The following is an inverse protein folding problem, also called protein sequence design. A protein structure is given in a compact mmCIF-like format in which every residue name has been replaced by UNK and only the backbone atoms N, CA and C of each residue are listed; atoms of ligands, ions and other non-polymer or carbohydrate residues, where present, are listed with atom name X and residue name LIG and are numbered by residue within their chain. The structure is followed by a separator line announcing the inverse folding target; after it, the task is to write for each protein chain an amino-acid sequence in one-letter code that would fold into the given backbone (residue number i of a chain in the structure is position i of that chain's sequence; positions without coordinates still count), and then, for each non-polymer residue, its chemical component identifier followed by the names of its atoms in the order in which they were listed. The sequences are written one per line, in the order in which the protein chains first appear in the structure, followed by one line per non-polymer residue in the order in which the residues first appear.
data_IF_327905464432
#
_entry.id   IF_327905464432
#
_cell.length_a   1.000
_cell.length_b   1.000
_cell.length_c   1.000
_cell.angle_alpha   90.00
_cell.angle_beta   90.00
_cell.angle_gamma   90.00
#
_symmetry.space_group_name_H-M   'P 1'
#
loop_
_entity.id
_entity.type
_entity.pdbx_description
1 polymer ?
#
# COMPACT_ATOMS: atom_id res chain seq x y z
N UNK A 1 9.70 36.45 -32.82
CA UNK A 1 10.47 35.00 -32.31
C UNK A 1 9.29 34.05 -31.73
N UNK A 2 9.43 32.83 -32.88
CA UNK A 2 8.87 31.82 -33.04
C UNK A 2 9.27 31.05 -31.49
N UNK A 3 7.67 30.37 -31.01
CA UNK A 3 8.04 29.91 -30.01
C UNK A 3 7.64 28.59 -30.66
N UNK A 4 9.45 27.51 -30.72
CA UNK A 4 9.32 26.34 -30.91
C UNK A 4 8.29 25.46 -29.94
N UNK A 5 7.16 25.26 -30.02
CA UNK A 5 6.43 23.83 -28.80
C UNK A 5 7.42 22.79 -28.77
N UNK A 6 8.34 22.91 -28.17
CA UNK A 6 8.97 21.37 -27.56
C UNK A 6 8.10 20.53 -27.66
N UNK A 7 8.04 19.55 -28.15
CA UNK A 7 7.62 18.19 -28.09
C UNK A 7 7.97 17.20 -26.85
N UNK A 8 6.71 16.90 -26.09
CA UNK A 8 7.68 15.63 -24.90
C UNK A 8 8.45 14.57 -25.52
N UNK A 9 8.94 15.04 -26.95
CA UNK A 9 9.95 14.09 -27.53
C UNK A 9 11.00 13.57 -26.53
N UNK A 10 11.61 14.18 -25.57
CA UNK A 10 12.52 13.87 -24.87
C UNK A 10 12.20 13.35 -23.63
N UNK A 11 10.94 12.67 -23.66
CA UNK A 11 10.53 12.14 -22.34
C UNK A 11 10.08 10.63 -22.67
N UNK A 12 9.99 10.02 -24.16
CA UNK A 12 8.92 9.86 -24.30
C UNK A 12 9.71 8.31 -25.49
N UNK A 13 9.74 7.13 -25.08
CA UNK A 13 10.82 6.48 -26.10
C UNK A 13 9.81 6.06 -27.16
N UNK A 14 11.04 4.87 -27.71
CA UNK A 14 10.26 3.88 -28.99
C UNK A 14 9.29 2.72 -28.70
N UNK A 15 10.11 2.64 -27.53
CA UNK A 15 9.28 1.53 -26.67
C UNK A 15 7.53 1.90 -26.04
N UNK A 16 7.71 2.66 -26.23
CA UNK A 16 6.44 3.66 -25.64
C UNK A 16 5.39 3.61 -26.69
N UNK A 17 6.11 3.91 -28.07
CA UNK A 17 5.40 4.32 -29.16
C UNK A 17 4.89 3.06 -30.04
N UNK A 18 5.61 2.27 -29.56
CA UNK A 18 5.13 0.71 -30.44
C UNK A 18 4.14 0.72 -29.77
N UNK A 19 3.86 0.46 -28.43
CA UNK A 19 2.61 -0.23 -28.07
C UNK A 19 1.07 0.94 -28.47
N UNK A 20 1.40 2.13 -29.50
CA UNK A 20 0.23 2.97 -29.78
C UNK A 20 0.05 2.83 -31.32
N UNK A 21 1.70 2.07 -32.07
CA UNK A 21 1.83 1.89 -33.71
C UNK A 21 1.44 0.34 -33.78
N UNK A 22 1.69 -0.53 -33.04
CA UNK A 22 1.63 -1.91 -32.86
C UNK A 22 0.84 -2.43 -31.76
N UNK A 23 -0.79 -1.80 -31.42
CA UNK A 23 -1.33 -2.38 -30.08
C UNK A 23 -1.90 -3.71 -30.37
N UNK A 24 -2.51 -4.41 -29.34
CA UNK A 24 -2.69 -5.84 -29.00
C UNK A 24 -4.21 -5.80 -29.41
N UNK A 25 -4.51 -4.54 -28.92
CA UNK A 25 -5.96 -3.90 -29.09
C UNK A 25 -6.33 -2.49 -28.75
N UNK A 26 -7.91 -2.11 -29.19
CA UNK A 26 -8.19 -0.83 -28.44
C UNK A 26 -8.07 -0.22 -27.29
N UNK A 27 -8.50 -1.29 -26.22
CA UNK A 27 -8.53 -0.86 -24.68
C UNK A 27 -6.63 -0.84 -24.33
N UNK A 28 -5.61 -1.39 -25.42
CA UNK A 28 -4.34 -1.63 -24.78
C UNK A 28 -3.79 -0.22 -25.74
N UNK A 29 -4.45 -0.04 -26.95
CA UNK A 29 -4.02 1.92 -27.17
C UNK A 29 -4.27 2.81 -26.30
N UNK A 30 -5.40 2.72 -25.98
CA UNK A 30 -6.18 3.40 -25.06
C UNK A 30 -5.16 3.77 -23.78
N UNK A 31 -5.01 2.48 -23.15
CA UNK A 31 -4.28 2.93 -21.89
C UNK A 31 -2.79 3.14 -22.15
N UNK A 32 -2.14 2.96 -23.46
CA UNK A 32 -0.62 3.56 -23.79
C UNK A 32 -0.92 4.66 -23.84
N UNK A 33 -1.60 5.69 -24.50
CA UNK A 33 -1.88 6.16 -25.11
C UNK A 33 -2.03 7.74 -23.54
N UNK A 34 -2.82 7.15 -22.76
CA UNK A 34 -3.05 8.24 -21.75
C UNK A 34 -1.47 8.06 -20.96
N UNK A 35 -0.61 6.89 -20.70
CA UNK A 35 1.30 7.33 -20.11
C UNK A 35 1.46 8.33 -21.61
N UNK A 36 1.42 8.21 -22.65
CA UNK A 36 2.19 9.05 -23.71
C UNK A 36 1.18 10.74 -23.29
N UNK A 37 -0.02 10.74 -23.20
CA UNK A 37 -0.65 12.02 -21.98
C UNK A 37 -0.39 12.54 -21.58
N UNK A 38 0.19 11.51 -20.71
CA UNK A 38 1.06 12.33 -19.08
C UNK A 38 2.30 13.16 -19.68
N UNK A 39 3.20 12.06 -20.64
CA UNK A 39 4.52 12.60 -20.51
C UNK A 39 4.19 14.07 -21.42
N UNK A 40 3.50 14.04 -22.49
CA UNK A 40 3.20 15.11 -23.18
C UNK A 40 2.77 16.59 -22.20
N UNK A 41 1.77 16.57 -21.79
CA UNK A 41 1.10 17.44 -20.87
C UNK A 41 2.14 17.87 -19.29
N UNK A 42 3.11 17.01 -19.36
CA UNK A 42 4.30 17.18 -18.43
C UNK A 42 5.64 17.56 -19.26
N UNK A 43 5.44 17.89 -19.99
CA UNK A 43 6.99 18.61 -20.78
C UNK A 43 7.76 19.43 -20.71
N UNK A 44 7.23 20.18 -20.07
CA UNK A 44 7.97 21.25 -19.64
C UNK A 44 8.75 20.66 -17.58
N UNK A 45 7.88 19.50 -16.89
CA UNK A 45 8.71 19.58 -15.75
C UNK A 45 9.91 18.93 -15.47
N UNK A 46 10.83 19.36 -14.46
CA UNK A 46 11.60 19.43 -14.54
C UNK A 46 12.40 17.98 -14.30
N UNK A 47 11.72 17.01 -13.59
CA UNK A 47 12.02 16.21 -12.82
C UNK A 47 10.97 15.20 -12.63
N UNK A 48 10.90 13.92 -12.78
CA UNK A 48 9.37 12.84 -12.44
C UNK A 48 9.90 11.84 -11.66
N UNK A 49 9.18 11.58 -10.57
CA UNK A 49 9.13 10.73 -9.16
C UNK A 49 8.26 9.20 -9.94
N UNK A 50 9.36 8.15 -9.88
CA UNK A 50 8.91 6.82 -10.10
C UNK A 50 8.91 5.93 -8.59
N UNK A 51 7.01 5.41 -8.42
CA UNK A 51 7.03 5.31 -6.88
C UNK A 51 6.33 3.22 -6.96
N UNK A 52 7.27 2.90 -6.25
CA UNK A 52 6.06 1.61 -5.79
C UNK A 52 6.77 1.46 -4.19
N UNK A 53 6.20 0.33 -3.89
CA UNK A 53 5.75 -0.15 -2.84
C UNK A 53 6.37 -1.47 -2.28
N UNK A 54 7.27 -1.69 -0.60
CA UNK A 54 7.03 -3.10 -0.24
C UNK A 54 6.21 -3.04 1.07
N UNK A 55 5.59 -4.32 1.49
CA UNK A 55 5.22 -4.20 3.24
C UNK A 55 5.05 -5.32 3.09
N UNK A 56 5.06 -5.65 4.92
CA UNK A 56 4.93 -6.73 5.63
C UNK A 56 3.90 -6.65 6.84
N UNK A 57 2.53 -7.09 6.55
CA UNK A 57 1.21 -6.42 7.43
C UNK A 57 1.47 -7.35 8.68
N UNK A 58 1.20 -7.24 9.72
CA UNK A 58 0.81 -8.01 10.94
C UNK A 58 0.41 -9.27 11.08
N UNK A 59 1.10 -10.57 12.09
CA UNK A 59 0.33 -11.57 11.52
C UNK A 59 0.08 -11.90 12.74
N UNK A 60 -0.79 -13.26 13.33
CA UNK A 60 -0.64 -13.60 14.54
C UNK A 60 -0.49 -15.14 14.07
N UNK A 61 0.26 -15.39 15.07
CA UNK A 61 0.51 -16.77 14.95
C UNK A 61 -0.70 -17.55 16.15
N UNK A 62 -1.39 -18.30 14.72
CA UNK A 62 -2.99 -19.05 15.41
C UNK A 62 -2.44 -20.29 16.57
N UNK A 63 -1.52 -20.68 16.62
CA UNK A 63 -0.77 -21.68 17.70
C UNK A 63 -0.48 -21.56 19.10
N UNK A 64 0.37 -20.15 18.59
CA UNK A 64 1.03 -19.33 19.86
C UNK A 64 0.54 -18.05 20.59
N UNK A 65 -0.50 -17.56 19.28
CA UNK A 65 -1.38 -16.08 19.94
C UNK A 65 0.05 -15.14 20.24
N UNK A 66 1.10 -15.53 19.70
CA UNK A 66 1.90 -14.15 19.33
C UNK A 66 1.61 -13.43 18.14
N UNK A 67 1.96 -12.40 18.54
CA UNK A 67 1.76 -10.78 17.49
C UNK A 67 2.97 -10.63 17.09
N UNK A 68 3.23 -10.90 15.68
CA UNK A 68 4.80 -10.16 15.02
C UNK A 68 3.90 -9.48 14.37
N UNK A 69 4.90 -8.15 14.42
CA UNK A 69 4.18 -6.58 13.82
C UNK A 69 4.50 -6.40 11.92
N UNK A 70 4.10 -5.55 11.54
CA UNK A 70 4.67 -4.99 10.35
C UNK A 70 5.40 -4.00 9.99
N UNK A 71 5.78 -3.68 8.64
CA UNK A 71 6.11 -2.48 8.44
C UNK A 71 5.30 -1.98 6.96
N UNK A 72 5.60 -0.89 6.45
CA UNK A 72 5.11 -0.49 5.28
C UNK A 72 6.43 0.72 4.95
N UNK A 73 6.23 0.40 3.38
CA UNK A 73 7.79 1.04 2.90
C UNK A 73 7.14 1.72 1.61
N UNK A 74 7.47 2.91 1.10
CA UNK A 74 7.44 3.53 -0.06
C UNK A 74 8.74 4.25 -0.54
N UNK A 75 9.20 3.58 -1.82
CA UNK A 75 10.51 4.60 -2.48
C UNK A 75 9.99 5.40 -3.70
N UNK A 76 10.44 6.79 -3.57
CA UNK A 76 10.43 7.31 -5.16
C UNK A 76 11.92 7.11 -6.00
N UNK A 77 11.63 6.94 -6.74
CA UNK A 77 13.30 7.41 -7.62
C UNK A 77 12.64 8.78 -8.41
N UNK A 78 13.57 9.69 -7.84
CA UNK A 78 13.33 10.96 -8.70
C UNK A 78 14.56 10.50 -10.26
N UNK A 79 13.83 10.91 -11.02
CA UNK A 79 15.00 11.23 -12.61
C UNK A 79 14.62 12.51 -12.81
N UNK A 80 15.84 13.52 -13.86
CA UNK A 80 15.33 14.45 -14.01
C UNK A 80 15.00 14.09 -15.85
N UNK A 81 14.10 15.11 -15.73
CA UNK A 81 13.43 14.87 -17.23
C UNK A 81 14.40 15.10 -18.48
N UNK A 82 15.88 15.43 -18.34
CA UNK A 82 16.52 14.83 -19.94
C UNK A 82 17.23 13.65 -19.67
N UNK A 83 16.75 12.72 -18.56
CA UNK A 83 17.87 11.38 -18.69
C UNK A 83 16.08 10.76 -18.74
N UNK A 84 15.26 10.85 -18.75
CA UNK A 84 13.80 9.85 -18.08
C UNK A 84 14.08 9.31 -19.79
N UNK A 85 14.24 9.63 -21.17
CA UNK A 85 14.31 8.60 -22.18
C UNK A 85 15.45 8.05 -22.19
N UNK A 86 16.52 8.65 -22.06
CA UNK A 86 17.67 7.71 -21.59
C UNK A 86 18.14 6.52 -21.45
N UNK A 87 17.70 6.53 -19.37
CA UNK A 87 17.15 5.55 -18.75
C UNK A 87 16.28 4.58 -19.08
N UNK A 88 14.94 5.07 -19.03
CA UNK A 88 13.95 3.92 -19.82
C UNK A 88 14.50 3.26 -21.03
N UNK A 89 15.20 4.00 -21.70
CA UNK A 89 15.85 3.14 -22.77
C UNK A 89 16.67 1.89 -22.35
N UNK A 90 17.65 2.44 -21.58
CA UNK A 90 18.49 1.55 -20.87
C UNK A 90 18.34 0.32 -19.98
N UNK A 91 17.14 0.89 -19.81
CA UNK A 91 16.70 -0.31 -18.73
C UNK A 91 15.53 -1.45 -19.99
N UNK A 92 15.16 -0.79 -20.98
CA UNK A 92 14.34 -1.50 -21.83
C UNK A 92 15.65 -2.81 -22.94
N UNK A 93 16.66 -1.87 -22.80
CA UNK A 93 17.70 -3.11 -23.29
C UNK A 93 18.70 -3.81 -22.88
N UNK A 94 18.42 -3.52 -21.32
CA UNK A 94 18.43 -4.74 -20.42
C UNK A 94 18.00 -5.93 -20.52
N UNK A 95 19.54 -7.16 -21.12
CA UNK A 95 18.92 -8.80 -21.21
C UNK A 95 19.90 -9.47 -20.36
N UNK A 96 18.69 -9.04 -19.25
CA UNK A 96 18.73 -10.28 -18.31
C UNK A 96 18.00 -11.25 -17.93
N UNK A 97 18.29 -12.63 -18.59
CA UNK A 97 17.50 -13.99 -18.73
C UNK A 97 16.46 -13.89 -18.25
N UNK A 98 16.65 -13.75 -17.16
CA UNK A 98 15.79 -13.71 -15.95
C UNK A 98 15.03 -12.90 -15.52
N UNK A 99 13.46 -12.76 -15.25
CA UNK A 99 12.19 -12.38 -14.93
C UNK A 99 12.43 -10.87 -15.41
N UNK A 100 12.65 -10.46 -16.62
CA UNK A 100 11.73 -9.31 -17.37
C UNK A 100 11.39 -8.53 -16.06
N UNK A 101 11.05 -7.27 -15.69
CA UNK A 101 9.81 -6.32 -15.08
C UNK A 101 10.29 -5.95 -13.61
N UNK A 102 11.02 -6.94 -12.98
CA UNK A 102 11.16 -7.10 -11.33
C UNK A 102 12.25 -7.42 -10.28
N UNK A 103 12.53 -7.47 -9.08
CA UNK A 103 13.17 -7.74 -8.80
C UNK A 103 13.27 -9.38 -8.51
N UNK A 104 13.80 -10.40 -8.07
CA UNK A 104 13.38 -11.95 -8.11
C UNK A 104 14.03 -12.18 -6.78
N UNK A 105 12.68 -13.14 -5.96
CA UNK A 105 12.87 -13.25 -4.64
C UNK A 105 14.10 -14.69 -4.69
N UNK A 106 14.74 -15.21 -5.63
CA UNK A 106 15.29 -16.24 -5.73
C UNK A 106 16.98 -16.40 -6.38
N UNK A 107 17.21 -14.75 -6.43
CA UNK A 107 18.65 -14.62 -7.22
C UNK A 107 18.93 -13.01 -6.47
N UNK A 108 19.89 -12.74 -4.95
CA UNK A 108 20.25 -11.85 -4.62
C UNK A 108 21.60 -11.70 -6.01
N UNK A 109 22.18 -11.99 -6.98
CA UNK A 109 23.14 -12.03 -7.77
C UNK A 109 22.34 -11.11 -8.96
N UNK A 110 21.48 -11.75 -9.37
CA UNK A 110 20.64 -11.18 -10.36
C UNK A 110 20.34 -9.63 -9.97
N UNK A 111 19.69 -9.78 -8.62
CA UNK A 111 19.11 -8.18 -7.67
C UNK A 111 20.54 -7.01 -8.04
N UNK A 112 21.31 -7.81 -7.58
CA UNK A 112 22.42 -6.90 -7.27
C UNK A 112 22.97 -6.63 -8.98
N UNK A 113 23.39 -6.94 -9.85
CA UNK A 113 23.01 -6.91 -11.39
C UNK A 113 22.32 -5.88 -11.43
N UNK A 114 21.40 -5.78 -11.47
CA UNK A 114 19.85 -5.25 -11.78
C UNK A 114 20.39 -3.43 -11.01
N UNK A 115 20.74 -3.45 -9.75
CA UNK A 115 20.88 -2.60 -8.91
C UNK A 115 21.83 -1.69 -9.58
N UNK A 116 22.99 -2.63 -10.07
CA UNK A 116 24.20 -1.57 -10.45
C UNK A 116 24.09 -1.22 -12.32
N UNK A 117 23.05 -2.07 -12.69
CA UNK A 117 22.45 -0.91 -13.69
C UNK A 117 21.88 -0.15 -13.52
N UNK A 118 20.89 0.39 -12.76
CA UNK A 118 20.75 1.72 -12.32
C UNK A 118 21.37 2.50 -11.63
N UNK A 119 22.09 2.18 -11.02
CA UNK A 119 22.82 3.05 -10.19
C UNK A 119 23.49 4.18 -11.19
N UNK A 120 24.06 4.35 -11.81
CA UNK A 120 24.87 4.93 -12.93
C UNK A 120 23.55 6.05 -13.15
N UNK A 121 22.82 5.48 -13.02
CA UNK A 121 21.20 6.61 -13.79
C UNK A 121 20.44 7.40 -12.17
N UNK A 122 21.16 7.21 -11.07
CA UNK A 122 20.54 7.61 -9.82
C UNK A 122 21.03 8.96 -9.13
N UNK A 123 20.45 9.64 -9.30
CA UNK A 123 21.24 11.21 -8.66
C UNK A 123 21.31 11.67 -7.42
N UNK A 124 22.50 11.46 -6.58
CA UNK A 124 22.75 11.46 -5.50
C UNK A 124 21.86 11.87 -4.84
N UNK A 125 20.95 11.57 -3.19
CA UNK A 125 19.99 12.04 -2.63
C UNK A 125 18.51 12.39 -3.33
N UNK A 126 18.67 11.90 -4.72
CA UNK A 126 17.38 11.47 -5.37
C UNK A 126 16.19 10.70 -5.46
N UNK A 127 16.93 9.55 -4.30
CA UNK A 127 15.66 8.63 -3.87
C UNK A 127 14.85 8.62 -2.62
N UNK A 128 14.24 8.79 -2.59
CA UNK A 128 13.03 9.70 -1.50
C UNK A 128 12.57 8.03 -1.31
N UNK A 129 12.60 7.35 0.53
CA UNK A 129 12.26 6.08 1.07
C UNK A 129 11.35 6.81 2.14
N UNK A 130 10.59 6.32 2.52
CA UNK A 130 9.86 6.27 3.56
C UNK A 130 9.15 4.91 3.99
N UNK A 131 9.63 4.71 5.60
CA UNK A 131 9.27 4.03 6.33
C UNK A 131 8.69 4.15 7.51
N UNK A 132 7.02 3.37 7.58
CA UNK A 132 6.33 2.75 8.70
C UNK A 132 6.45 1.54 9.64
N UNK A 133 6.72 1.40 10.70
CA UNK A 133 6.72 0.77 11.35
C UNK A 133 5.78 0.29 12.44
N UNK A 134 4.70 1.16 12.42
CA UNK A 134 3.69 1.40 13.03
C UNK A 134 2.65 1.27 12.43
N UNK A 135 2.37 -0.12 11.71
CA UNK A 135 1.15 -1.06 10.90
C UNK A 135 0.09 -1.22 12.22
N UNK A 136 -1.11 -1.23 12.51
CA UNK A 136 -2.30 -2.25 13.28
C UNK A 136 -2.02 -3.45 13.12
N UNK A 137 -3.11 -4.17 13.83
CA UNK A 137 -3.44 -5.55 13.52
C UNK A 137 -5.02 -5.58 13.48
N UNK A 138 -5.57 -6.79 12.84
CA UNK A 138 -7.05 -6.93 12.72
C UNK A 138 -7.28 -8.27 12.46
N UNK A 139 -7.45 -9.54 13.23
CA UNK A 139 -8.10 -10.73 13.11
C UNK A 139 -9.05 -10.65 11.52
N UNK A 140 -9.57 -9.81 11.36
CA UNK A 140 -10.69 -9.41 10.14
C UNK A 140 -10.10 -9.03 9.38
N UNK A 141 -9.99 -9.79 8.28
CA UNK A 141 -8.79 -9.21 7.01
C UNK A 141 -9.43 -8.24 6.10
N UNK A 142 -10.72 -7.76 6.07
CA UNK A 142 -11.43 -6.55 5.48
C UNK A 142 -11.07 -4.94 6.40
N UNK A 143 -10.63 -5.32 7.64
CA UNK A 143 -10.21 -4.14 8.51
C UNK A 143 -8.42 -4.09 8.69
N UNK A 144 -8.33 -5.22 8.78
CA UNK A 144 -6.72 -5.16 8.00
C UNK A 144 -5.97 -4.63 6.75
N UNK A 145 -7.27 -4.79 6.06
CA UNK A 145 -7.28 -4.42 4.67
C UNK A 145 -6.56 -2.88 5.18
N UNK A 146 -7.89 -2.10 5.58
CA UNK A 146 -8.07 -0.56 5.97
C UNK A 146 -7.18 -0.09 6.62
N UNK A 147 -6.25 -0.99 7.91
CA UNK A 147 -5.06 -0.35 8.63
C UNK A 147 -4.03 -0.56 7.65
N UNK A 148 -3.58 -1.32 6.68
CA UNK A 148 -2.45 -1.46 5.57
C UNK A 148 -2.78 -0.53 4.74
N UNK A 149 -4.09 0.39 4.37
CA UNK A 149 -4.13 1.47 3.69
C UNK A 149 -4.02 2.41 4.37
N UNK A 150 -4.18 2.70 5.59
CA UNK A 150 -3.87 4.03 6.70
C UNK A 150 -2.38 4.07 6.59
N UNK A 151 -1.62 3.16 6.71
CA UNK A 151 0.00 2.93 6.58
C UNK A 151 0.42 3.15 5.52
N UNK A 152 0.27 2.58 4.11
CA UNK A 152 0.19 3.42 3.02
C UNK A 152 -0.13 4.57 2.40
N UNK A 153 -1.16 5.63 2.97
CA UNK A 153 -1.68 6.65 3.16
C UNK A 153 -0.17 7.76 3.52
N UNK A 154 0.11 7.45 5.21
CA UNK A 154 1.18 8.06 5.58
C UNK A 154 2.09 8.09 4.67
N UNK A 155 2.55 6.83 4.18
CA UNK A 155 4.21 7.06 3.75
C UNK A 155 4.45 7.80 2.00
N UNK A 156 2.40 7.50 1.91
CA UNK A 156 2.35 8.43 0.18
C UNK A 156 2.39 9.99 0.78
N UNK A 157 1.89 10.50 1.45
CA UNK A 157 1.62 11.73 2.08
C UNK A 157 3.35 12.32 2.49
N UNK A 158 4.12 11.67 3.32
CA UNK A 158 5.43 11.76 3.59
C UNK A 158 6.05 11.39 2.76
N UNK A 159 5.84 10.61 1.63
CA UNK A 159 6.96 10.65 0.39
C UNK A 159 6.71 11.64 -0.42
N UNK A 160 5.37 12.26 -0.77
CA UNK A 160 5.21 13.49 -1.54
C UNK A 160 5.95 14.95 -0.85
N UNK A 161 5.63 15.12 0.43
CA UNK A 161 6.18 16.10 1.13
C UNK A 161 7.85 16.41 0.99
N UNK A 162 8.25 14.93 1.32
CA UNK A 162 9.93 14.88 1.57
C UNK A 162 10.32 15.50 -0.28
N UNK A 163 9.62 14.97 -1.35
CA UNK A 163 9.81 15.27 -2.67
C UNK A 163 9.66 16.89 -3.23
N UNK A 164 8.41 17.08 -2.24
CA UNK A 164 8.35 18.27 -3.05
C UNK A 164 9.14 19.65 -2.11
N UNK A 165 9.49 19.47 -0.86
CA UNK A 165 10.36 20.18 0.03
C UNK A 165 11.64 20.24 -0.28
N UNK A 166 12.53 20.11 -1.14
CA UNK A 166 13.76 19.70 -1.80
C UNK A 166 13.74 20.93 -3.00
N UNK A 167 15.46 21.06 -2.94
CA UNK A 167 15.63 22.52 -3.79
C UNK A 167 14.63 22.67 -5.13
N UNK A 168 15.09 21.95 -5.92
CA UNK A 168 14.26 21.49 -6.87
C UNK A 168 12.87 20.32 -6.19
N UNK A 169 11.64 20.57 -6.21
CA UNK A 169 10.22 20.11 -6.35
C UNK A 169 10.22 19.12 -7.09
N UNK A 170 9.48 18.00 -6.93
CA UNK A 170 8.77 16.81 -8.23
C UNK A 170 7.26 17.40 -7.73
N UNK A 171 6.56 17.37 -8.98
CA UNK A 171 5.02 17.66 -8.80
C UNK A 171 4.56 16.70 -10.30
N UNK A 172 5.33 15.83 -10.60
CA UNK A 172 5.12 14.70 -11.78
C UNK A 172 5.27 12.93 -11.30
N UNK A 173 4.13 12.87 -10.96
CA UNK A 173 4.63 11.24 -10.41
C UNK A 173 3.83 10.21 -10.82
N UNK A 174 4.91 9.12 -10.87
CA UNK A 174 4.33 7.71 -11.78
C UNK A 174 4.42 6.48 -10.85
N UNK A 175 3.18 6.19 -10.22
CA UNK A 175 2.79 5.14 -9.64
C UNK A 175 2.66 3.80 -10.35
N UNK A 176 3.06 2.85 -10.15
CA UNK A 176 2.90 1.37 -9.70
C UNK A 176 1.36 1.14 -9.66
N UNK A 177 0.96 0.70 -10.54
CA UNK A 177 -0.83 0.33 -10.75
C UNK A 177 -1.05 -0.74 -9.81
N UNK A 178 -1.74 -0.75 -8.61
CA UNK A 178 -2.15 -1.56 -7.50
C UNK A 178 -2.95 -2.83 -8.57
N UNK A 179 -2.82 -4.24 -8.34
CA UNK A 179 -4.26 -5.40 -9.28
C UNK A 179 -5.32 -4.71 -9.25
N UNK A 180 -5.55 -4.55 -7.86
CA UNK A 180 -7.06 -4.01 -7.17
C UNK A 180 -7.29 -2.43 -7.79
N UNK A 181 -8.57 -2.31 -8.99
CA UNK A 181 -8.39 -1.35 -9.39
C UNK A 181 -9.02 -0.20 -8.25
N UNK A 182 -9.77 -0.63 -7.27
CA UNK A 182 -10.76 0.40 -6.17
C UNK A 182 -9.47 0.76 -5.50
N UNK A 183 -8.35 0.08 -4.84
CA UNK A 183 -7.15 0.69 -4.03
C UNK A 183 -6.45 1.79 -5.14
N UNK A 184 -6.26 1.84 -6.41
CA UNK A 184 -5.82 2.73 -6.93
C UNK A 184 -6.97 3.91 -7.12
N UNK A 185 -8.17 3.37 -7.08
CA UNK A 185 -9.03 4.91 -6.69
C UNK A 185 -9.07 5.36 -5.21
N UNK A 186 -8.72 4.81 -4.78
CA UNK A 186 -8.58 4.92 -2.91
C UNK A 186 -6.97 6.41 -2.80
N UNK A 187 -6.28 5.40 -3.44
CA UNK A 187 -4.83 6.57 -3.67
C UNK A 187 -5.27 8.05 -4.25
N UNK A 188 -5.66 7.92 -5.12
CA UNK A 188 -6.31 8.94 -5.82
C UNK A 188 -7.26 10.09 -4.91
N UNK A 189 -8.03 9.49 -4.32
CA UNK A 189 -8.83 9.93 -3.32
C UNK A 189 -7.99 10.64 -1.89
N UNK A 190 -6.83 9.70 -1.39
CA UNK A 190 -6.12 10.32 -0.46
C UNK A 190 -5.22 11.18 -1.13
N UNK A 191 -4.45 11.17 -1.94
CA UNK A 191 -3.50 12.71 -2.55
C UNK A 191 -4.83 14.25 -2.89
N UNK A 192 -5.79 13.64 -2.97
CA UNK A 192 -6.81 14.77 -3.34
C UNK A 192 -7.23 15.62 -1.82
N UNK A 193 -7.13 14.40 -0.87
CA UNK A 193 -7.32 14.99 0.79
C UNK A 193 -6.57 15.84 1.20
N UNK A 194 -5.28 15.14 0.79
CA UNK A 194 -4.17 15.76 0.64
C UNK A 194 -4.13 17.25 0.47
N UNK A 195 -4.32 17.21 -0.89
CA UNK A 195 -4.16 18.84 -1.91
C UNK A 195 -4.96 19.54 -0.73
N UNK A 196 -6.73 18.94 -0.69
CA UNK A 196 -7.18 19.98 -0.01
C UNK A 196 -7.66 20.23 1.54
N UNK A 197 -6.93 19.58 2.13
CA UNK A 197 -6.38 19.74 3.53
C UNK A 197 -5.03 20.96 3.40
N UNK A 198 -4.41 21.44 2.06
CA UNK A 198 -3.20 22.07 2.53
C UNK A 198 -1.50 21.90 3.11
N UNK A 199 -1.78 20.16 2.83
CA UNK A 199 -0.69 19.21 2.85
C UNK A 199 0.57 19.41 2.01
N UNK A 200 -0.22 19.15 0.56
CA UNK A 200 1.39 19.35 -0.30
C UNK A 200 0.70 20.30 -1.45
N UNK A 201 1.32 20.75 -2.19
CA UNK A 201 0.63 21.27 -3.73
C UNK A 201 0.26 20.47 -4.54
N UNK A 202 -0.35 20.69 -5.61
CA UNK A 202 -1.15 19.95 -6.63
C UNK A 202 0.14 18.86 -7.08
N UNK A 203 -0.40 17.91 -7.65
CA UNK A 203 0.91 17.02 -8.75
C UNK A 203 0.27 16.36 -9.64
N UNK A 204 0.35 16.00 -10.66
CA UNK A 204 0.14 15.48 -11.48
C UNK A 204 0.66 14.17 -11.52
N UNK A 205 -0.59 12.86 -11.58
CA UNK A 205 0.07 11.85 -11.26
C UNK A 205 -0.57 10.93 -11.95
N UNK A 206 -0.02 9.29 -13.14
CA UNK A 206 -0.63 8.72 -13.53
C UNK A 206 0.03 7.22 -12.71
N UNK A 207 -0.81 6.15 -12.77
CA UNK A 207 -0.80 4.85 -12.25
C UNK A 207 -0.98 3.68 -13.06
N UNK A 208 0.12 3.03 -13.14
CA UNK A 208 0.55 2.55 -14.57
C UNK A 208 1.34 1.02 -13.84
N UNK A 209 1.41 -0.22 -15.27
CA UNK A 209 1.81 -1.30 -14.93
C UNK A 209 3.49 -1.07 -15.31
N UNK A 210 4.54 -1.66 -14.53
CA UNK A 210 5.87 -1.33 -14.83
C UNK A 210 6.20 -1.76 -16.37
N UNK A 211 5.30 -2.87 -16.93
CA UNK A 211 5.30 -3.79 -18.14
C UNK A 211 5.09 -2.31 -19.56
N UNK A 212 4.32 -1.48 -18.93
CA UNK A 212 3.83 -0.58 -19.72
C UNK A 212 5.31 0.67 -19.38
N UNK A 213 5.39 1.07 -18.43
CA UNK A 213 6.23 2.42 -18.25
C UNK A 213 7.94 1.55 -17.27
N UNK A 214 9.22 1.34 -17.60
CA UNK A 214 9.77 0.59 -17.62
C UNK A 214 10.92 1.58 -16.34
N UNK A 215 10.76 2.73 -16.12
CA UNK A 215 11.22 3.20 -15.02
C UNK A 215 10.56 2.72 -13.77
N UNK A 216 9.57 2.02 -13.72
CA UNK A 216 8.87 1.61 -12.47
C UNK A 216 9.73 0.41 -11.96
N UNK A 217 10.49 -0.09 -12.76
CA UNK A 217 11.78 -1.02 -12.34
C UNK A 217 12.92 -0.69 -11.29
N UNK A 218 12.92 0.78 -11.42
CA UNK A 218 14.52 1.55 -10.34
C UNK A 218 13.48 1.43 -8.81
N UNK A 219 12.34 1.65 -8.81
CA UNK A 219 11.88 1.67 -7.34
C UNK A 219 11.53 0.31 -6.57
N UNK A 220 11.29 -0.09 -7.99
CA UNK A 220 10.71 -2.34 -7.22
C UNK A 220 11.58 -2.72 -6.69
N UNK A 221 13.39 -2.57 -7.38
CA UNK A 221 14.58 -2.78 -7.17
C UNK A 221 14.90 -2.39 -5.87
N UNK A 222 14.96 -1.30 -5.68
CA UNK A 222 15.44 -0.48 -4.77
C UNK A 222 14.29 -0.45 -3.25
N UNK A 223 13.22 -0.81 -3.31
CA UNK A 223 12.05 -1.48 -2.47
C UNK A 223 12.50 -2.88 -2.16
N UNK A 224 12.93 -3.67 -2.98
CA UNK A 224 13.44 -4.78 -2.73
C UNK A 224 14.63 -4.88 -1.62
N UNK A 225 15.46 -4.37 -1.86
CA UNK A 225 17.03 -3.65 -0.92
C UNK A 225 16.18 -3.74 0.27
N UNK A 226 15.46 -2.92 0.42
CA UNK A 226 14.78 -2.16 1.68
C UNK A 226 14.06 -3.93 2.65
N UNK A 227 13.82 -4.33 1.73
CA UNK A 227 12.72 -5.35 2.28
C UNK A 227 13.79 -6.20 2.84
N UNK A 228 14.83 -6.59 2.29
CA UNK A 228 16.38 -6.94 2.77
C UNK A 228 16.78 -7.02 4.22
N UNK A 229 16.82 -5.50 3.98
CA UNK A 229 17.41 -5.26 5.24
C UNK A 229 16.22 -5.21 6.57
N UNK A 230 14.97 -4.83 6.07
CA UNK A 230 13.91 -4.66 7.34
C UNK A 230 13.41 -6.40 7.31
N UNK A 231 13.38 -7.25 6.61
CA UNK A 231 13.54 -8.73 6.78
C UNK A 231 14.55 -9.33 7.44
N UNK A 232 15.72 -8.87 7.09
CA UNK A 232 16.64 -10.13 7.40
C UNK A 232 18.19 -9.45 7.71
N UNK A 233 18.33 -8.48 8.06
CA UNK A 233 19.21 -6.80 8.18
C UNK A 233 20.24 -7.57 7.32
N UNK A 234 19.92 -8.04 6.07
CA UNK A 234 20.74 -8.42 4.98
C UNK A 234 20.93 -6.44 4.06
N UNK A 235 21.95 -6.52 4.03
CA UNK A 235 22.79 -5.01 3.47
C UNK A 235 23.22 -4.86 2.29
N UNK A 236 23.72 -6.55 1.34
CA UNK A 236 24.22 -6.33 -0.20
C UNK A 236 23.98 -5.55 -0.73
N UNK A 237 22.13 -5.23 -0.87
CA UNK A 237 21.82 -4.72 -2.17
C UNK A 237 21.52 -3.16 -1.74
N UNK A 238 21.27 -3.04 -0.48
CA UNK A 238 21.02 -1.63 -0.38
C UNK A 238 22.30 -0.64 -0.33
N UNK A 239 23.60 -1.52 0.24
CA UNK A 239 25.08 -1.10 0.24
C UNK A 239 25.00 -0.52 -1.66
N UNK A 240 24.26 -1.18 -2.40
CA UNK A 240 24.59 -0.64 -3.62
C UNK A 240 24.13 0.33 -4.03
N UNK A 241 23.08 0.87 -3.28
CA UNK A 241 22.41 2.28 -3.54
C UNK A 241 22.68 3.39 -2.21
N UNK A 242 22.58 2.96 -1.47
CA UNK A 242 22.29 3.77 -0.11
C UNK A 242 23.43 5.15 -0.39
N UNK A 243 24.31 5.58 -1.19
CA UNK A 243 24.83 6.84 -1.42
C UNK A 243 23.57 7.93 -1.66
N UNK A 244 22.64 7.31 -2.95
CA UNK A 244 21.60 7.63 -3.56
C UNK A 244 19.71 8.17 -2.97
N UNK A 245 19.96 7.43 -1.98
CA UNK A 245 18.45 6.92 -1.07
C UNK A 245 18.90 8.28 0.31
N UNK A 246 17.60 8.98 0.50
CA UNK A 246 17.34 9.13 1.59
C UNK A 246 16.21 8.72 2.11
N UNK A 247 16.59 7.96 3.44
CA UNK A 247 15.05 7.46 4.40
C UNK A 247 14.90 7.92 5.09
N UNK A 248 13.43 8.26 5.60
CA UNK A 248 12.44 9.09 6.67
C UNK A 248 11.54 8.22 7.04
N UNK A 249 11.04 8.09 8.80
CA UNK A 249 10.27 7.55 8.92
C UNK A 249 9.10 8.63 8.42
N UNK A 250 7.68 7.30 7.63
CA UNK A 250 6.54 7.60 7.63
C UNK A 250 6.11 8.71 8.60
N UNK A 251 6.03 8.44 10.33
CA UNK A 251 5.00 9.59 10.77
C UNK A 251 5.84 10.84 11.01
N UNK A 252 7.02 10.67 11.71
CA UNK A 252 7.72 11.69 12.15
C UNK A 252 8.57 12.65 11.12
N UNK A 253 8.99 12.13 9.95
CA UNK A 253 9.54 12.79 8.69
C UNK A 253 11.40 12.73 9.08
N UNK A 254 11.34 12.45 10.11
CA UNK A 254 13.10 12.14 10.64
C UNK A 254 13.75 11.12 10.00
N UNK A 255 14.94 11.24 9.76
CA UNK A 255 15.93 10.97 9.30
C UNK A 255 16.11 9.37 9.65
N UNK A 256 15.84 8.69 8.56
CA UNK A 256 17.01 6.72 9.44
C UNK A 256 17.47 6.44 8.26
N UNK A 257 18.39 5.82 9.65
CA UNK A 257 19.77 5.46 9.08
C UNK A 257 19.70 3.90 9.13
N UNK A 258 19.61 3.61 8.05
CA UNK A 258 19.54 2.00 7.58
C UNK A 258 20.52 1.34 7.27
N UNK A 259 21.81 1.53 7.12
CA UNK A 259 23.36 1.19 7.48
C UNK A 259 23.32 0.35 8.07
N UNK A 260 24.46 -0.65 8.47
CA UNK A 260 24.93 -1.64 9.30
C UNK A 260 25.09 -1.44 10.41
N UNK A 261 25.39 0.08 11.16
CA UNK A 261 25.95 0.74 12.05
C UNK A 261 25.43 0.31 13.85
N UNK A 262 25.97 0.57 14.30
CA UNK A 262 25.33 0.31 15.79
C UNK A 262 24.96 1.96 16.24
N UNK A 263 23.48 1.80 16.55
CA UNK A 263 22.90 3.04 17.24
C UNK A 263 22.42 2.73 18.24
N UNK A 264 22.73 3.55 19.91
CA UNK A 264 22.17 3.29 20.78
C UNK A 264 21.15 4.49 21.01
N UNK A 265 19.94 4.13 20.71
CA UNK A 265 18.84 5.00 21.00
C UNK A 265 18.06 4.81 21.73
N UNK A 266 17.49 5.36 23.04
CA UNK A 266 16.01 5.16 23.53
C UNK A 266 15.32 5.33 23.01
N UNK A 267 14.17 4.93 23.31
CA UNK A 267 12.34 5.22 22.94
C UNK A 267 11.97 6.43 23.67
N UNK A 268 11.03 7.25 23.19
CA UNK A 268 11.00 8.21 23.59
C UNK A 268 9.47 8.08 23.87
N UNK A 269 8.57 7.01 23.68
CA UNK A 269 7.11 6.80 23.81
C UNK A 269 6.77 6.67 25.16
N UNK A 270 5.73 7.22 25.31
CA UNK A 270 4.55 7.37 26.47
C UNK A 270 3.69 6.69 26.24
N UNK A 271 4.03 5.02 26.43
CA UNK A 271 2.98 3.74 26.44
C UNK A 271 1.41 4.50 27.81
N UNK A 272 2.11 4.63 28.93
CA UNK A 272 1.17 5.50 29.85
C UNK A 272 0.39 6.14 29.33
N UNK A 273 0.11 6.93 28.30
CA UNK A 273 -0.34 8.12 27.86
C UNK A 273 -1.54 7.09 27.30
N UNK A 274 -1.42 6.08 26.46
CA UNK A 274 -2.15 5.31 25.43
C UNK A 274 -3.11 4.57 26.56
N UNK A 275 -3.00 4.43 27.65
CA UNK A 275 -3.95 3.95 28.83
C UNK A 275 -4.52 4.33 29.46
N UNK A 276 -4.64 5.65 29.94
CA UNK A 276 -5.14 6.10 30.84
C UNK A 276 -6.82 6.51 30.10
N UNK A 277 -7.97 6.17 31.13
CA UNK A 277 -9.14 6.47 30.53
C UNK A 277 -9.18 7.86 29.93
N UNK A 278 -10.09 8.16 28.96
CA UNK A 278 -10.20 9.55 28.45
C UNK A 278 -10.93 10.44 29.59
N UNK A 279 -12.23 9.72 30.24
CA UNK A 279 -12.55 11.06 31.57
C UNK A 279 -11.66 11.51 32.45
N UNK A 280 -10.42 10.74 32.72
CA UNK A 280 -9.52 11.13 33.79
C UNK A 280 -8.73 12.00 32.64
N UNK A 281 -8.18 12.85 31.35
CA UNK A 281 -7.87 13.40 30.66
C UNK A 281 -7.95 14.69 31.00
N UNK A 282 -7.03 15.72 30.92
CA UNK A 282 -7.49 17.40 30.78
C UNK A 282 -8.12 17.12 29.05
N UNK A 283 -8.52 18.41 29.25
CA UNK A 283 -8.97 18.59 28.02
C UNK A 283 -7.54 19.17 26.76
N UNK A 284 -6.85 19.41 27.40
CA UNK A 284 -5.49 19.18 26.87
C UNK A 284 -5.15 18.23 25.97
N UNK A 285 -4.94 17.43 27.33
CA UNK A 285 -4.12 16.06 27.31
C UNK A 285 -5.59 15.42 25.81
N UNK A 286 -6.84 15.60 26.42
CA UNK A 286 -7.69 14.93 25.20
C UNK A 286 -7.47 15.35 23.49
N UNK A 287 -6.88 16.87 23.27
CA UNK A 287 -6.48 17.04 22.05
C UNK A 287 -5.56 16.54 21.80
N UNK A 288 -4.44 16.56 22.34
CA UNK A 288 -3.04 15.73 22.26
C UNK A 288 -3.60 13.95 21.20
N UNK A 289 -4.10 13.44 22.14
CA UNK A 289 -4.71 12.06 21.79
C UNK A 289 -5.64 12.36 20.78
N UNK A 290 -6.99 13.02 20.76
CA UNK A 290 -7.64 13.40 19.08
C UNK A 290 -6.72 13.94 17.78
N UNK A 291 -5.88 14.87 17.77
CA UNK A 291 -4.77 15.31 17.28
C UNK A 291 -4.08 13.82 16.49
N UNK A 292 -4.05 12.69 17.33
CA UNK A 292 -3.26 11.57 17.16
C UNK A 292 -1.47 11.48 17.54
N UNK A 293 -1.58 11.74 18.48
CA UNK A 293 0.01 11.90 19.27
C UNK A 293 0.69 11.27 19.40
N UNK A 294 -0.47 10.42 20.18
CA UNK A 294 -0.20 8.92 20.59
C UNK A 294 0.30 7.51 20.03
N UNK A 295 -0.30 7.78 18.32
CA UNK A 295 -0.71 6.86 17.42
C UNK A 295 0.47 5.91 17.63
N UNK A 296 1.55 5.82 17.95
CA UNK A 296 2.64 4.65 17.92
C UNK A 296 2.50 3.67 19.20
N UNK A 297 2.58 4.83 20.67
CA UNK A 297 1.85 4.12 21.33
C UNK A 297 0.76 3.77 21.58
N UNK A 298 -0.33 3.64 20.63
CA UNK A 298 -2.24 3.34 20.27
C UNK A 298 -1.68 1.56 19.26
N UNK A 299 -1.39 1.44 18.55
CA UNK A 299 -0.42 0.15 17.68
C UNK A 299 -0.16 -0.63 19.12
N UNK A 300 1.00 0.12 19.34
CA UNK A 300 2.20 -1.11 20.29
C UNK A 300 1.11 -1.65 21.40
N UNK A 301 -0.16 -0.94 21.99
CA UNK A 301 -0.98 -1.45 23.23
C UNK A 301 -1.53 -2.52 22.33
N UNK A 302 -2.31 -1.70 21.30
CA UNK A 302 -3.21 -2.61 20.37
C UNK A 302 -2.90 -3.96 20.06
N UNK A 303 -1.81 -3.99 19.88
CA UNK A 303 -0.94 -5.05 19.62
C UNK A 303 -0.57 -6.35 20.46
N UNK A 304 0.01 -5.30 21.29
CA UNK A 304 -0.08 -6.05 23.01
C UNK A 304 -1.36 -6.93 23.49
N UNK A 305 -2.22 -6.38 23.30
CA UNK A 305 -3.64 -6.44 23.98
C UNK A 305 -4.46 -7.69 22.94
N UNK A 306 -3.77 -7.51 22.02
CA UNK A 306 -4.33 -8.97 20.71
C UNK A 306 -3.80 -10.06 20.97
N UNK A 307 -2.36 -10.33 21.92
CA UNK A 307 -1.43 -11.21 21.67
C UNK A 307 -1.14 -11.58 23.35
N UNK A 308 -0.38 -12.78 23.47
CA UNK A 308 -0.11 -13.20 24.61
C UNK A 308 0.40 -11.97 25.71
N UNK A 309 0.46 -10.76 25.37
CA UNK A 309 0.83 -9.44 25.49
C UNK A 309 2.72 -9.37 25.28
N UNK A 310 3.07 -10.39 24.66
CA UNK A 310 4.53 -10.40 23.74
C UNK A 310 3.90 -9.94 22.18
N UNK A 311 4.45 -8.93 21.78
CA UNK A 311 4.98 -8.10 20.86
C UNK A 311 6.67 -8.51 20.21
N UNK A 312 6.45 -9.04 18.96
CA UNK A 312 7.63 -9.53 18.30
C UNK A 312 8.08 -8.99 17.19
N UNK A 313 9.29 -9.05 16.71
CA UNK A 313 9.44 -8.33 15.09
C UNK A 313 9.05 -8.65 14.92
N UNK A 314 8.41 -8.42 13.00
CA UNK A 314 8.08 -9.22 11.66
C UNK A 314 8.65 -10.35 11.60
N UNK A 315 7.52 -11.09 11.25
CA UNK A 315 7.48 -12.93 11.17
C UNK A 315 9.33 -13.39 10.61
N UNK A 316 9.00 -12.42 9.29
CA UNK A 316 10.20 -13.12 8.54
C UNK A 316 11.57 -12.43 9.41
N UNK A 317 11.67 -11.58 10.29
CA UNK A 317 12.51 -11.01 10.72
C UNK A 317 13.97 -11.49 11.09
N UNK A 318 15.07 -11.44 10.44
CA UNK A 318 16.78 -12.06 10.89
C UNK A 318 17.37 -10.99 11.47
N UNK A 319 18.12 -10.99 12.26
CA UNK A 319 18.68 -9.87 12.98
C UNK A 319 17.81 -8.51 13.64
N UNK A 320 18.67 -7.53 13.54
CA UNK A 320 18.42 -6.42 14.08
C UNK A 320 17.62 -5.31 13.39
N UNK A 321 17.97 -5.35 12.33
CA UNK A 321 17.91 -3.86 11.38
C UNK A 321 16.37 -3.16 11.56
N UNK A 322 15.02 -3.85 11.65
CA UNK A 322 13.87 -3.43 11.83
C UNK A 322 13.56 -2.96 13.10
N UNK A 323 14.17 -3.45 14.55
CA UNK A 323 14.38 -3.32 16.20
C UNK A 323 15.14 -1.81 15.97
N UNK A 324 16.13 -1.48 15.44
CA UNK A 324 16.65 -0.28 15.16
C UNK A 324 15.99 0.88 13.83
N UNK A 325 15.60 0.74 13.61
CA UNK A 325 14.48 1.67 12.30
C UNK A 325 13.20 2.03 13.05
N UNK A 326 13.04 0.98 14.10
CA UNK A 326 11.45 1.12 14.66
C UNK A 326 12.15 2.23 15.91
N UNK A 327 13.22 1.81 16.13
CA UNK A 327 13.93 2.48 17.37
C UNK A 327 14.35 4.13 17.35
N UNK A 328 14.95 4.26 16.33
CA UNK A 328 15.05 5.43 15.72
C UNK A 328 13.48 6.04 15.02
N UNK A 329 12.96 5.61 14.57
CA UNK A 329 11.20 6.19 14.67
C UNK A 329 10.77 6.68 16.48
N UNK A 330 11.06 5.68 16.86
CA UNK A 330 10.62 5.98 18.55
C UNK A 330 11.28 7.05 19.44
N UNK A 331 12.55 7.32 19.04
CA UNK A 331 13.03 7.80 19.79
C UNK A 331 12.66 9.54 19.53
N UNK A 332 11.86 9.66 18.17
CA UNK A 332 11.14 10.96 17.89
C UNK A 332 9.77 11.22 18.55
N UNK A 333 9.10 11.65 19.28
CA UNK A 333 7.98 12.22 19.15
C UNK A 333 7.16 12.53 18.52
N UNK A 334 5.52 12.76 18.26
CA UNK A 334 5.41 13.14 17.06
C UNK A 334 4.87 14.35 17.31
N UNK A 335 5.30 15.65 17.08
CA UNK A 335 4.88 17.11 17.32
C UNK A 335 3.43 17.06 17.14
N UNK A 336 2.56 18.07 17.84
CA UNK A 336 1.28 18.32 17.60
C UNK A 336 1.14 18.77 16.06
N UNK A 337 1.86 19.64 15.75
CA UNK A 337 1.16 19.53 14.15
C UNK A 337 1.45 18.17 13.15
N UNK A 338 2.55 17.76 13.56
CA UNK A 338 2.69 16.78 12.53
C UNK A 338 1.81 15.53 13.34
N UNK A 339 1.39 15.29 14.42
CA UNK A 339 -0.10 14.47 14.80
C UNK A 339 -1.19 14.93 13.98
N UNK A 340 -1.41 16.23 14.02
CA UNK A 340 -3.17 16.59 13.28
C UNK A 340 -2.41 16.04 11.62
N UNK A 341 -1.26 16.11 10.94
CA UNK A 341 -0.55 15.92 9.40
C UNK A 341 -1.27 14.64 9.41
N UNK A 342 -0.65 14.01 10.34
CA UNK A 342 -0.38 12.52 9.91
C UNK A 342 -1.56 11.47 10.53
N UNK A 343 -3.15 12.17 11.04
CA UNK A 343 -4.71 11.79 11.32
C UNK A 343 -5.20 12.36 10.16
N UNK A 344 -4.73 13.40 9.14
CA UNK A 344 -5.19 13.73 8.35
C UNK A 344 -5.21 12.34 7.02
N UNK A 345 -3.53 12.30 6.78
CA UNK A 345 -2.92 11.69 6.01
C UNK A 345 -3.62 10.03 6.26
N UNK A 346 -4.05 9.69 6.96
CA UNK A 346 -4.65 7.98 7.17
C UNK A 346 -5.94 7.83 6.81
N UNK A 347 -6.55 9.26 6.69
CA UNK A 347 -7.75 9.18 6.37
C UNK A 347 -9.08 8.26 7.35
N UNK A 348 -8.30 7.65 8.54
CA UNK A 348 -9.77 7.35 9.69
C UNK A 348 -8.60 7.80 10.91
N UNK A 349 -9.21 7.35 11.87
CA UNK A 349 -9.35 8.01 13.13
C UNK A 349 -8.60 6.71 14.03
N UNK A 350 -8.06 6.44 14.90
CA UNK A 350 -8.05 5.28 16.05
C UNK A 350 -8.85 5.01 16.47
N UNK A 351 -9.16 4.12 17.60
CA UNK A 351 -10.31 3.93 18.73
C UNK A 351 -10.09 5.30 19.51
N UNK A 352 -8.60 5.28 19.85
CA UNK A 352 -8.90 6.61 20.86
C UNK A 352 -8.77 7.93 20.33
N UNK A 353 -8.76 7.83 18.89
CA UNK A 353 -8.97 9.37 18.42
C UNK A 353 -10.03 9.80 18.48
N UNK A 354 -11.23 8.68 18.25
CA UNK A 354 -12.64 9.02 18.05
C UNK A 354 -13.44 8.73 19.69
N UNK A 355 -12.89 8.08 20.67
CA UNK A 355 -12.92 8.70 21.90
C UNK A 355 -12.77 9.92 22.22
N UNK A 356 -11.41 10.25 22.31
CA UNK A 356 -11.39 11.60 22.30
C UNK A 356 -12.15 12.60 22.01
N UNK A 357 -12.35 12.46 20.63
CA UNK A 357 -13.17 13.54 19.86
C UNK A 357 -14.74 13.11 20.82
N UNK A 358 -15.24 12.51 20.98
CA UNK A 358 -16.56 12.08 21.95
C UNK A 358 -16.67 12.76 23.17
N UNK A 359 -15.37 12.60 23.95
CA UNK A 359 -15.72 13.11 25.17
C UNK A 359 -14.67 14.44 25.49
N UNK A 360 -14.04 15.16 24.55
CA UNK A 360 -13.96 16.67 24.07
C UNK A 360 -15.27 17.64 23.30
N UNK A 361 -16.24 16.76 22.63
CA UNK A 361 -17.91 17.50 22.31
C UNK A 361 -18.60 17.38 23.50
N UNK A 362 -18.47 15.81 24.53
CA UNK A 362 -19.30 15.91 25.64
C UNK A 362 -18.97 16.86 26.96
N UNK A 363 -17.89 17.14 26.70
CA UNK A 363 -17.58 18.77 27.35
C UNK A 363 -17.77 20.08 27.00
N UNK A 364 -18.07 19.97 25.91
CA UNK A 364 -18.81 21.59 25.26
C UNK A 364 -17.05 22.37 24.66
N UNK A 365 -15.93 21.25 24.72
CA UNK A 365 -15.03 22.15 24.37
C UNK A 365 -14.80 22.46 22.81
N UNK A 366 -14.13 23.84 22.58
CA UNK A 366 -13.97 24.45 21.04
C UNK A 366 -12.80 23.42 20.69
N UNK A 367 -13.01 23.16 19.40
CA UNK A 367 -12.14 22.46 18.88
C UNK A 367 -10.91 23.44 17.69
N UNK A 368 -9.61 23.46 18.01
CA UNK A 368 -8.85 24.28 17.41
C UNK A 368 -8.82 23.43 15.57
N UNK A 369 -8.21 24.46 14.79
CA UNK A 369 -8.41 24.64 13.50
C UNK A 369 -8.10 23.11 13.15
N UNK A 370 -6.87 22.96 13.64
CA UNK A 370 -5.84 21.21 13.40
C UNK A 370 -7.20 20.28 13.19
N UNK A 371 -7.73 20.03 14.69
CA UNK A 371 -8.81 19.01 14.89
C UNK A 371 -9.98 19.13 13.98
N UNK A 372 -10.31 20.10 13.83
CA UNK A 372 -11.37 20.15 13.13
C UNK A 372 -11.34 19.75 11.15
N UNK A 373 -9.98 19.96 10.94
CA UNK A 373 -9.41 19.57 9.98
C UNK A 373 -9.09 17.89 9.76
N UNK A 374 -8.92 17.21 11.12
CA UNK A 374 -9.15 15.82 10.92
C UNK A 374 -10.41 15.36 10.85
N UNK A 375 -11.29 16.18 11.42
CA UNK A 375 -13.12 15.48 11.57
C UNK A 375 -13.45 15.69 9.46
N UNK A 376 -13.22 17.12 9.51
CA UNK A 376 -13.53 17.06 7.86
C UNK A 376 -12.29 15.91 6.83
N UNK A 377 -11.84 15.96 6.95
CA UNK A 377 -10.61 15.17 6.31
C UNK A 377 -11.40 13.61 6.68
N UNK A 378 -11.55 12.68 7.91
CA UNK A 378 -12.09 11.73 7.95
C UNK A 378 -13.16 11.28 7.03
N UNK A 379 -14.00 12.72 7.29
CA UNK A 379 -15.65 12.80 6.43
C UNK A 379 -15.28 12.14 4.93
N UNK A 380 -14.38 13.38 4.64
CA UNK A 380 -14.10 13.01 3.22
C UNK A 380 -13.64 11.42 2.60
N UNK A 381 -12.56 11.57 3.84
CA UNK A 381 -12.44 9.45 3.24
C UNK A 381 -12.85 8.32 3.20
N UNK A 382 -14.37 8.84 4.17
CA UNK A 382 -15.45 8.14 4.48
C UNK A 382 -16.41 7.87 3.25
N UNK A 383 -17.11 9.10 2.92
CA UNK A 383 -17.34 9.14 1.58
C UNK A 383 -16.81 8.84 0.39
N UNK A 384 -15.17 8.68 0.45
CA UNK A 384 -14.73 8.17 -1.01
C UNK A 384 -14.96 6.69 -0.50
N UNK A 385 -14.25 5.79 0.46
CA UNK A 385 -14.50 4.54 0.67
C UNK A 385 -15.95 4.27 0.51
N UNK A 386 -16.77 4.52 1.16
CA UNK A 386 -18.43 4.08 0.72
C UNK A 386 -18.38 4.38 -1.25
N UNK A 387 -18.35 5.57 -1.71
CA UNK A 387 -18.23 5.66 -3.26
C UNK A 387 -17.68 4.21 -4.00
N UNK A 388 -16.53 4.04 -3.47
CA UNK A 388 -15.50 2.65 -3.89
C UNK A 388 -15.60 1.74 -4.31
N UNK A 389 -16.07 1.40 -2.46
CA UNK A 389 -16.15 0.09 -2.15
C UNK A 389 -17.84 -0.50 -1.84
N UNK A 390 -18.78 0.95 -2.10
CA UNK A 390 -19.81 0.60 -2.17
C UNK A 390 -20.51 0.26 -0.21
N UNK A 391 -21.48 0.43 0.07
CA UNK A 391 -22.31 -0.17 1.56
C UNK A 391 -21.75 -1.20 2.12
N UNK A 392 -20.49 -1.71 3.05
CA UNK A 392 -20.39 -2.72 4.07
C UNK A 392 -21.44 -3.75 3.83
N UNK A 393 -23.23 -3.42 4.52
CA UNK A 393 -24.12 -3.77 5.10
C UNK A 393 -24.49 -4.69 3.55
N UNK A 394 -24.44 -3.65 2.48
CA UNK A 394 -25.08 -3.87 1.42
C UNK A 394 -24.55 -5.62 1.02
N UNK A 395 -23.39 -5.46 0.77
CA UNK A 395 -22.31 -5.91 0.23
C UNK A 395 -22.55 -7.52 0.86
N UNK A 396 -22.51 -7.52 2.08
CA UNK A 396 -22.82 -8.65 3.41
C UNK A 396 -24.38 -8.96 2.87
N UNK A 397 -25.35 -8.24 2.67
CA UNK A 397 -26.48 -8.92 2.37
C UNK A 397 -26.86 -9.36 1.20
N UNK A 398 -25.87 -8.95 -0.14
CA UNK A 398 -25.88 -9.48 -1.28
C UNK A 398 -24.94 -10.99 -1.60
N UNK A 399 -23.95 -10.88 -0.28
CA UNK A 399 -23.21 -12.12 -0.42
C UNK A 399 -24.07 -13.11 0.14
N UNK A 400 -24.89 -13.06 1.32
CA UNK A 400 -25.70 -13.74 1.83
C UNK A 400 -26.77 -14.26 1.35
N UNK A 401 -27.43 -13.48 0.14
CA UNK A 401 -28.25 -13.76 -0.48
C UNK A 401 -27.65 -14.61 -1.75
N UNK A 402 -26.91 -14.41 -2.19
CA UNK A 402 -26.01 -15.72 -3.42
C UNK A 402 -25.21 -16.31 -2.98
N UNK A 403 -24.97 -16.57 -1.21
CA UNK A 403 -24.50 -17.70 -0.86
C UNK A 403 -26.09 -19.12 -0.99
N UNK A 404 -27.25 -18.02 -0.18
CA UNK A 404 -28.21 -18.89 -0.32
C UNK A 404 -29.03 -19.00 -1.51
N UNK A 405 -29.07 -18.77 -2.77
CA UNK A 405 -29.31 -18.76 -4.19
C UNK A 405 -28.37 -19.86 -4.36
N UNK A 406 -27.15 -19.77 -4.42
CA UNK A 406 -25.97 -21.37 -4.65
C UNK A 406 -26.64 -22.41 -3.76
N UNK A 407 -26.74 -22.17 -2.56
CA UNK A 407 -27.48 -23.20 -2.13
C UNK A 407 -29.12 -23.90 -2.17
N UNK A 408 -29.68 -23.05 -2.70
CA UNK A 408 -31.00 -23.35 -3.58
C UNK A 408 -30.99 -24.19 -4.59
N UNK A 409 -30.23 -23.79 -5.73
CA UNK A 409 -29.54 -24.13 -6.77
C UNK A 409 -29.75 -25.68 -6.54
N UNK A 410 -28.43 -25.94 -5.69
CA UNK A 410 -27.87 -27.39 -4.97
C UNK A 410 -28.98 -28.06 -4.16
N UNK A 411 -29.98 -27.79 -3.55
CA UNK A 411 -30.74 -28.44 -3.28
C UNK A 411 -32.04 -28.71 -4.40
N UNK A 412 -32.04 -28.17 -5.27
CA UNK A 412 -32.99 -28.11 -6.34
C UNK A 412 -32.94 -29.38 -7.01
N UNK A 413 -30.99 -29.31 -7.42
CA UNK A 413 -30.38 -30.32 -8.12
C UNK A 413 -30.34 -31.40 -7.91
N UNK A 414 -30.16 -31.50 -6.40
CA UNK A 414 -30.11 -32.62 -5.80
C UNK A 414 -31.77 -33.37 -5.61
N UNK A 415 -32.92 -33.36 -5.41
CA UNK A 415 -34.19 -33.19 -5.76
C UNK A 415 -34.28 -33.67 -6.97
N UNK A 416 -34.17 -33.25 -7.94
CA UNK A 416 -34.21 -33.68 -9.67
C UNK A 416 -33.38 -34.94 -9.74
N UNK A 417 -32.15 -34.91 -9.24
CA UNK A 417 -31.60 -36.36 -9.63
C UNK A 417 -32.02 -37.13 -8.75
N UNK A 418 -32.47 -37.00 -7.38
CA UNK A 418 -33.19 -38.18 -6.62
C UNK A 418 -34.85 -38.49 -7.18
N UNK A 419 -35.52 -37.19 -7.86
CA UNK A 419 -36.34 -37.90 -8.90
C UNK A 419 -36.15 -38.56 -10.02
N UNK A 420 -35.10 -38.15 -10.99
CA UNK A 420 -34.90 -38.87 -11.67
C UNK A 420 -34.50 -40.79 -11.65
N UNK A 421 -33.17 -40.70 -10.42
CA UNK A 421 -33.03 -42.13 -9.71
C UNK A 421 -34.64 -42.89 -9.82
N UNK A 422 -35.48 -42.74 -9.02
CA UNK A 422 -36.65 -42.98 -8.75
C UNK A 422 -37.68 -43.70 -9.91
N UNK A 423 -37.48 -42.71 -11.28
CA UNK A 423 -37.83 -43.33 -12.34
C UNK A 423 -37.33 -43.87 -13.41
N UNK A 424 -36.21 -43.87 -12.85
CA UNK A 424 -35.49 -45.26 -13.55
C UNK A 424 -35.17 -46.25 -12.56
N UNK A 425 -35.16 -46.51 -11.54
CA UNK A 425 -35.79 -47.64 -11.11
C UNK A 425 -36.93 -48.35 -11.16
N UNK A 426 -37.70 -47.67 -11.23
CA UNK A 426 -38.89 -48.00 -11.69
C UNK A 426 -38.86 -48.44 -12.89
N UNK A 427 -38.34 -47.63 -14.01
CA UNK A 427 -38.16 -48.11 -15.32
C UNK A 427 -37.36 -49.85 -15.60
N UNK A 428 -36.44 -49.91 -14.96
CA UNK A 428 -35.76 -51.11 -15.28
C UNK A 428 -36.83 -52.30 -14.08
N UNK A 429 -37.13 -51.95 -13.17
CA UNK A 429 -38.33 -52.97 -12.33
C UNK A 429 -39.01 -53.34 -13.37
N UNK A 430 -40.24 -52.82 -14.13
CA UNK A 430 -40.82 -52.61 -15.34
C UNK A 430 -40.26 -53.79 -16.30
N UNK A 431 -38.92 -53.04 -16.71
CA UNK A 431 -38.48 -54.17 -17.84
C UNK A 431 -37.88 -55.51 -17.11
N UNK A 432 -37.41 -55.76 -16.21
CA UNK A 432 -36.77 -56.96 -15.48
C UNK A 432 -38.07 -58.09 -15.42
N UNK A 433 -38.84 -57.56 -14.91
CA UNK A 433 -40.65 -58.06 -14.69
C UNK A 433 -41.08 -58.25 -16.09
N UNK A 434 -40.76 -57.83 -17.58
CA UNK A 434 -41.12 -58.68 -18.91
C UNK A 434 -40.13 -59.76 -19.32
N UNK A 435 -38.72 -59.07 -18.82
CA UNK A 435 -37.56 -60.02 -19.27
C UNK A 435 -37.87 -61.35 -18.61
N UNK A 436 -38.09 -61.47 -17.34
CA UNK A 436 -38.35 -62.90 -16.16
C UNK A 436 -39.47 -63.80 -16.61
N UNK A 437 -40.69 -63.29 -17.87
CA UNK A 437 -41.54 -63.90 -18.47
C UNK A 437 -41.56 -64.59 -19.66
N UNK A 438 -40.48 -64.51 -20.03
CA UNK A 438 -40.10 -64.42 -21.77
C UNK A 438 -38.83 -66.08 -21.18
N UNK A 439 -38.88 -66.54 -20.63
CA UNK A 439 -37.79 -67.79 -20.19
C UNK A 439 -38.54 -68.86 -19.44
N UNK A 440 -39.68 -69.54 -20.39
CA UNK A 440 -40.15 -71.01 -20.08
C UNK A 440 -39.84 -71.95 -20.95
N UNK A 441 -39.42 -73.10 -20.52
CA UNK A 441 -38.76 -74.60 -20.87
C UNK A 441 -38.64 -74.54 -22.35
N UNK A 442 -37.39 -74.76 -23.23
CA UNK A 442 -37.10 -75.81 -24.18
C UNK A 442 -36.25 -77.05 -23.99
N UNK A 443 -37.19 -78.14 -24.30
CA UNK A 443 -36.80 -79.36 -24.52
C UNK A 443 -35.70 -79.80 -24.97
#
# INVERSE_FOLDING_TARGET
MTSSTSSGSHLISDFQWDFIDRPRGYADRVYHSKIIDFYQQNKDAERFAYVDETYQPPVVNERTGEVYQGFYSMTAVIIEADQVKTFRDALTDLDLPEQKFHAVNNSDGYNRQFLNSINPHLVQGATVITVGTAVDFSSTEEIQKDLVREARHSALLSLIQQSQNRENPVYAFVFERMKDNDENKMDVAAISNFTQAGLIKHIDQIQVSPSAERLLWAPDVVCYSIQKVLNYSNFTLYDTVKDHVEVYDALSKKHLDLSSGAQDLTSSLNIHAAKVPMSELSDNALMQVAAGRFIREEVIVSLSEKGSGRLLQPERQQGIAYARTQRQGHHHELSPSQAVVQSIARGDMTPRQKQAFEELNRRGVSLPSGLQAILASHERMERARHRIFGDPEQNQRAQRQRQQARHGQQSQGRENQQRNRHQDRRRNQQQNNQNHQRRGPRR
#
